data_IF_601840070582
#
_entry.id   IF_601840070582
#
_cell.length_a   1.000
_cell.length_b   1.000
_cell.length_c   1.000
_cell.angle_alpha   90.00
_cell.angle_beta   90.00
_cell.angle_gamma   90.00
#
_symmetry.space_group_name_H-M   'P 1'
#
loop_
_entity.id
_entity.type
_entity.pdbx_description
1 polymer ?
#
# COMPACT_ATOMS: atom_id res chain seq x y z
N UNK A 1 -1.30 3.81 24.12
CA UNK A 1 -2.02 2.46 23.50
C UNK A 1 -2.40 3.18 22.19
N UNK A 2 -2.04 2.30 21.02
CA UNK A 2 -2.08 2.17 20.19
C UNK A 2 -3.64 2.07 19.64
N UNK A 3 -4.67 2.86 18.80
CA UNK A 3 -5.36 2.51 18.20
C UNK A 3 -5.69 1.91 17.20
N UNK A 4 -6.03 1.13 17.54
CA UNK A 4 -5.90 -0.28 16.63
C UNK A 4 -7.12 0.13 15.27
N UNK A 5 -7.87 0.79 15.00
CA UNK A 5 -8.48 1.44 13.84
C UNK A 5 -7.67 2.27 12.67
N UNK A 6 -6.33 2.43 12.80
CA UNK A 6 -5.05 3.22 11.99
C UNK A 6 -4.28 1.82 11.73
N UNK A 7 -4.60 0.90 12.38
CA UNK A 7 -3.45 -0.54 12.06
C UNK A 7 -2.81 -0.79 10.50
N UNK A 8 -3.99 -0.60 9.84
CA UNK A 8 -3.68 -1.01 8.66
C UNK A 8 -3.28 0.55 7.87
N UNK A 9 -3.31 1.54 8.27
CA UNK A 9 -3.59 3.14 7.13
C UNK A 9 -2.18 3.39 7.11
N UNK A 10 -0.84 3.05 7.50
CA UNK A 10 0.33 3.10 7.62
C UNK A 10 1.26 2.17 7.57
N UNK A 11 2.33 2.31 7.23
CA UNK A 11 3.39 1.45 6.76
C UNK A 11 3.72 0.97 8.31
N UNK A 12 4.11 2.07 9.04
CA UNK A 12 4.93 1.49 10.69
C UNK A 12 3.49 0.69 11.29
N UNK A 13 2.18 0.89 11.30
CA UNK A 13 1.02 -0.02 11.91
C UNK A 13 1.23 -1.43 11.21
N UNK A 14 1.18 -1.24 10.17
CA UNK A 14 1.53 -2.74 9.16
C UNK A 14 2.38 -3.69 10.09
N UNK A 15 3.36 -2.89 9.79
CA UNK A 15 4.63 -3.84 10.25
C UNK A 15 4.39 -4.32 12.28
N UNK A 16 3.77 -2.93 12.94
CA UNK A 16 3.90 -3.25 14.22
C UNK A 16 2.59 -4.33 14.32
N UNK A 17 1.70 -4.97 13.58
CA UNK A 17 0.29 -5.28 13.53
C UNK A 17 0.72 -6.51 13.38
N UNK A 18 1.81 -6.94 11.97
CA UNK A 18 2.79 -8.38 12.01
C UNK A 18 3.08 -9.14 12.59
N UNK A 19 4.38 -7.73 13.66
CA UNK A 19 5.01 -8.56 14.70
C UNK A 19 4.41 -9.15 15.66
N UNK A 20 3.55 -8.27 16.29
CA UNK A 20 2.33 -8.40 17.28
C UNK A 20 1.33 -9.73 17.19
N UNK A 21 1.10 -9.79 16.35
CA UNK A 21 0.65 -11.49 16.00
C UNK A 21 1.62 -12.27 15.74
N UNK A 22 2.70 -12.32 15.17
CA UNK A 22 3.74 -13.09 15.11
C UNK A 22 4.17 -13.37 16.56
N UNK A 23 4.36 -12.63 17.74
CA UNK A 23 4.61 -13.11 18.95
C UNK A 23 3.07 -13.68 20.14
N UNK A 24 1.67 -13.04 19.33
CA UNK A 24 0.74 -13.88 20.27
C UNK A 24 0.35 -15.03 19.63
N UNK A 25 0.26 -15.51 18.83
CA UNK A 25 -0.15 -17.26 18.36
C UNK A 25 -0.26 -16.68 16.87
N UNK A 26 -0.47 -18.26 15.87
CA UNK A 26 -0.69 -18.02 14.70
C UNK A 26 -2.12 -17.86 13.93
N UNK A 27 -2.82 -17.98 15.00
CA UNK A 27 -4.41 -17.38 14.90
C UNK A 27 -4.48 -16.33 14.74
N UNK A 28 -3.92 -15.33 15.29
CA UNK A 28 -3.88 -14.11 15.37
C UNK A 28 -3.75 -13.44 13.87
N UNK A 29 -2.31 -13.84 13.53
CA UNK A 29 -1.86 -13.63 11.89
C UNK A 29 -2.95 -13.72 10.88
N UNK A 30 -3.67 -15.21 11.01
CA UNK A 30 -4.94 -14.94 10.19
C UNK A 30 -5.32 -13.53 9.77
N UNK A 31 -6.13 -13.38 10.88
CA UNK A 31 -7.21 -12.28 11.50
C UNK A 31 -6.45 -10.79 10.92
N UNK A 32 -5.25 -10.37 11.22
CA UNK A 32 -4.61 -9.57 11.00
C UNK A 32 -4.41 -9.53 9.22
N UNK A 33 -4.13 -10.53 8.94
CA UNK A 33 -3.75 -10.25 7.49
C UNK A 33 -5.04 -10.42 6.27
N UNK A 34 -5.72 -10.87 7.03
CA UNK A 34 -7.40 -11.15 6.56
C UNK A 34 -7.88 -9.57 6.22
N UNK A 35 -7.67 -8.90 6.83
CA UNK A 35 -7.39 -7.07 6.49
C UNK A 35 -6.65 -6.32 5.48
N UNK A 36 -4.99 -6.95 5.31
CA UNK A 36 -4.54 -6.77 4.31
C UNK A 36 -5.10 -7.82 3.39
N UNK A 37 -5.74 -6.70 2.58
CA UNK A 37 -6.46 -7.93 1.13
C UNK A 37 -5.86 -7.81 0.36
N UNK A 38 -4.61 -6.68 -0.18
CA UNK A 38 -4.00 -6.14 -1.17
C UNK A 38 -2.90 -6.93 -0.94
N UNK A 39 -2.55 -7.44 -1.78
CA UNK A 39 -0.79 -7.82 -2.32
C UNK A 39 -0.26 -6.32 -2.55
N UNK A 40 0.71 -6.58 -1.62
CA UNK A 40 2.00 -5.04 -1.48
C UNK A 40 3.32 -5.65 -1.01
N UNK A 41 4.51 -5.10 -1.80
CA UNK A 41 5.66 -5.17 -1.44
C UNK A 41 6.41 -3.52 -1.08
N UNK A 42 7.09 -3.33 0.25
CA UNK A 42 7.55 -2.28 0.27
C UNK A 42 8.76 -2.90 1.05
N UNK A 43 10.24 -1.75 0.03
CA UNK A 43 11.04 -2.40 0.50
C UNK A 43 12.74 -1.00 0.34
N UNK A 44 13.25 -0.66 0.48
CA UNK A 44 14.39 0.10 0.32
C UNK A 44 15.80 -0.49 -0.76
N UNK A 45 15.68 -0.19 -1.80
CA UNK A 45 16.60 -0.33 -2.75
C UNK A 45 17.89 0.06 -2.09
N UNK A 46 19.56 -0.32 -2.83
CA UNK A 46 20.70 -0.08 -2.29
C UNK A 46 21.12 1.64 -2.54
N UNK A 47 20.39 2.50 -2.84
CA UNK A 47 20.48 4.00 -3.07
C UNK A 47 19.36 4.63 -1.70
N UNK A 48 18.40 3.33 -1.35
CA UNK A 48 17.71 4.46 -0.24
C UNK A 48 16.38 4.55 -0.63
N UNK A 49 16.30 4.44 -1.71
CA UNK A 49 14.81 4.61 -2.58
C UNK A 49 13.80 3.95 -2.18
N UNK A 50 12.82 4.24 -1.56
CA UNK A 50 11.46 3.59 -0.54
C UNK A 50 10.74 3.31 -1.77
N UNK A 51 10.13 1.92 -2.35
CA UNK A 51 9.70 1.09 -3.61
C UNK A 51 8.71 0.59 -2.60
N UNK A 52 7.30 1.02 -3.05
CA UNK A 52 5.88 -0.02 -2.84
C UNK A 52 5.86 -0.26 -4.67
N UNK A 53 5.18 -1.79 -4.07
CA UNK A 53 4.79 -2.33 -4.93
C UNK A 53 3.59 -2.52 -4.72
N UNK A 54 2.47 -2.57 -5.64
CA UNK A 54 0.85 -2.96 -5.28
C UNK A 54 0.21 -3.26 -6.22
N UNK A 55 -0.09 -4.96 -5.95
CA UNK A 55 -1.03 -5.41 -6.88
C UNK A 55 -2.34 -4.99 -7.12
N UNK A 56 -2.41 -4.60 -8.71
CA UNK A 56 -3.96 -3.51 -9.46
C UNK A 56 -4.47 -3.92 -10.38
N UNK A 57 -4.12 -5.49 -10.41
CA UNK A 57 -4.80 -6.51 -11.26
C UNK A 57 -6.28 -5.95 -11.62
N UNK A 58 -6.43 -6.01 -13.48
CA UNK A 58 -7.75 -5.07 -13.50
C UNK A 58 -8.08 -3.85 -13.67
N UNK A 59 -7.22 -2.80 -13.15
CA UNK A 59 -6.89 -1.28 -12.78
C UNK A 59 -6.16 -0.77 -14.08
N UNK A 60 -6.85 0.16 -14.48
CA UNK A 60 -6.43 1.70 -15.33
C UNK A 60 -5.75 2.71 -14.56
N UNK A 61 -4.91 3.28 -15.20
CA UNK A 61 -4.46 4.56 -14.53
C UNK A 61 -5.65 5.55 -14.38
N UNK A 62 -6.32 5.56 -14.68
CA UNK A 62 -7.88 6.85 -14.88
C UNK A 62 -8.91 5.96 -13.48
N UNK A 63 -8.19 4.72 -13.05
CA UNK A 63 -9.37 4.24 -12.05
C UNK A 63 -8.16 4.19 -10.59
N UNK A 64 -7.60 4.91 -10.73
CA UNK A 64 -6.04 5.00 -9.62
C UNK A 64 -6.01 6.26 -9.12
N UNK A 65 -6.20 6.81 -7.97
CA UNK A 65 -5.90 7.94 -7.21
C UNK A 65 -5.15 8.41 -6.41
N UNK A 66 -3.49 8.65 -6.60
CA UNK A 66 -2.87 8.72 -5.46
C UNK A 66 -2.84 10.39 -5.28
N UNK A 67 -2.87 10.10 -3.62
CA UNK A 67 -2.69 11.77 -3.49
C UNK A 67 -2.02 11.84 -1.48
N UNK A 68 -0.90 12.90 -1.61
CA UNK A 68 -0.20 12.94 -0.10
C UNK A 68 -0.80 13.44 0.53
N UNK A 69 -1.35 13.71 1.49
CA UNK A 69 -1.67 14.34 2.96
C UNK A 69 -0.77 14.73 4.23
N UNK A 70 -0.63 15.74 4.51
CA UNK A 70 0.25 16.09 5.77
C UNK A 70 -1.06 16.05 6.69
N UNK A 71 -0.96 15.24 7.48
CA UNK A 71 -1.45 15.27 9.05
C UNK A 71 -0.60 15.05 10.68
N UNK A 72 -0.84 15.78 11.46
CA UNK A 72 0.10 16.20 12.25
C UNK A 72 1.35 16.05 12.20
N UNK A 73 1.88 16.70 11.47
CA UNK A 73 3.30 16.75 10.92
C UNK A 73 3.71 15.68 9.97
N UNK A 74 2.57 14.59 9.94
CA UNK A 74 3.06 13.25 9.36
C UNK A 74 2.64 13.74 7.61
N UNK A 75 3.61 13.14 6.99
CA UNK A 75 3.21 12.78 5.73
C UNK A 75 2.47 11.12 5.20
N UNK A 76 1.54 11.13 4.74
CA UNK A 76 0.72 9.66 4.34
C UNK A 76 0.14 10.00 2.88
N UNK A 77 0.87 8.60 2.09
CA UNK A 77 0.07 8.76 0.75
C UNK A 77 -0.99 7.99 0.87
N UNK A 78 -2.26 8.55 0.22
CA UNK A 78 -3.27 7.77 -0.53
C UNK A 78 -3.81 6.96 -1.39
N UNK A 79 -4.09 6.00 -1.29
CA UNK A 79 -4.01 5.18 -3.05
C UNK A 79 -5.34 4.57 -3.03
N UNK A 80 -5.90 5.08 -3.32
CA UNK A 80 -7.57 4.70 -3.41
C UNK A 80 -7.83 4.36 -5.47
N UNK A 81 -8.56 3.37 -5.61
CA UNK A 81 -9.22 3.09 -6.54
C UNK A 81 -10.84 3.51 -6.52
N UNK A 82 -10.95 4.08 -8.11
CA UNK A 82 -12.61 4.90 -8.56
C UNK A 82 -12.79 3.12 -9.50
N UNK A 83 -13.22 2.71 -9.40
CA UNK A 83 -14.13 1.40 -10.63
C UNK A 83 -15.39 2.02 -10.66
N UNK A 84 -15.67 1.98 -12.01
CA UNK A 84 -17.27 2.32 -12.21
C UNK A 84 -18.04 1.22 -11.59
N UNK A 85 -19.31 1.53 -11.31
CA UNK A 85 -20.45 0.59 -10.37
C UNK A 85 -20.22 -0.17 -12.07
N UNK A 86 -20.27 -2.13 -11.88
CA UNK A 86 -21.13 -2.77 -12.45
C UNK A 86 -22.33 -2.44 -13.23
N UNK A 87 -22.76 -2.62 -14.67
CA UNK A 87 -24.52 -2.73 -14.74
C UNK A 87 -25.26 -3.63 -14.15
N UNK A 88 -26.28 -3.54 -14.22
CA UNK A 88 -27.33 -4.67 -13.38
C UNK A 88 -26.93 -5.79 -14.25
N UNK A 89 -26.69 -6.09 -15.34
CA UNK A 89 -26.77 -6.99 -16.63
C UNK A 89 -25.35 -7.89 -15.72
N UNK A 90 -23.90 -7.51 -16.02
CA UNK A 90 -22.87 -7.53 -15.50
C UNK A 90 -23.21 -8.21 -13.53
N UNK A 91 -23.71 -7.33 -13.13
CA UNK A 91 -24.02 -8.27 -11.54
C UNK A 91 -24.88 -9.16 -11.61
N UNK A 92 -26.12 -9.52 -12.14
CA UNK A 92 -26.91 -10.82 -12.82
C UNK A 92 -25.64 -11.42 -13.34
N UNK A 93 -25.05 -11.10 -14.33
CA UNK A 93 -24.25 -12.64 -14.88
C UNK A 93 -23.32 -13.48 -13.59
N UNK A 94 -22.45 -12.53 -12.97
CA UNK A 94 -21.97 -12.78 -11.70
C UNK A 94 -22.74 -13.55 -10.73
N UNK A 95 -23.93 -12.95 -10.51
CA UNK A 95 -24.84 -13.55 -9.53
C UNK A 95 -24.54 -15.20 -9.77
N UNK A 96 -24.86 -15.57 -11.31
CA UNK A 96 -25.90 -16.93 -11.79
C UNK A 96 -24.45 -18.17 -12.01
N UNK A 97 -23.05 -17.03 -11.51
CA UNK A 97 -21.70 -18.16 -11.84
C UNK A 97 -21.61 -18.76 -10.18
N UNK A 98 -21.59 -19.85 -10.52
CA UNK A 98 -21.48 -21.03 -9.53
C UNK A 98 -19.52 -21.17 -9.29
N UNK A 99 -19.07 -20.53 -8.87
CA UNK A 99 -17.25 -21.42 -8.59
C UNK A 99 -16.71 -22.52 -7.82
N UNK A 100 -15.79 -23.44 -8.47
CA UNK A 100 -15.40 -24.29 -7.72
C UNK A 100 -13.79 -23.50 -6.86
N UNK A 101 -13.36 -22.66 -7.32
CA UNK A 101 -12.69 -21.38 -7.15
C UNK A 101 -12.59 -20.65 -6.79
N UNK A 102 -12.76 -19.41 -5.94
CA UNK A 102 -12.83 -18.02 -6.06
C UNK A 102 -11.43 -17.12 -5.30
N UNK A 103 -10.41 -17.39 -5.83
CA UNK A 103 -9.42 -16.68 -5.37
C UNK A 103 -9.27 -15.02 -5.85
N UNK A 104 -9.62 -14.82 -6.96
CA UNK A 104 -9.63 -13.36 -7.12
C UNK A 104 -10.75 -12.81 -6.92
N UNK A 105 -10.83 -12.06 -5.41
CA UNK A 105 -11.69 -10.92 -5.34
C UNK A 105 -11.03 -9.50 -4.89
N UNK A 106 -11.80 -8.80 -5.07
CA UNK A 106 -11.71 -7.08 -4.13
C UNK A 106 -10.64 -6.99 -5.11
N UNK A 107 -9.40 -7.44 -5.71
CA UNK A 107 -8.69 -6.70 -6.49
C UNK A 107 -8.32 -5.04 -6.77
N UNK A 108 -9.49 -5.34 -7.73
CA UNK A 108 -9.82 -4.16 -8.21
C UNK A 108 -10.16 -2.83 -6.72
N UNK A 109 -10.37 -3.40 -5.91
CA UNK A 109 -10.90 -2.10 -4.33
C UNK A 109 -9.28 -1.97 -3.47
N UNK A 110 -9.12 -0.76 -4.28
CA UNK A 110 -7.44 -0.10 -3.34
C UNK A 110 -8.27 0.73 -2.79
N UNK A 111 -7.82 0.84 -1.26
CA UNK A 111 -8.11 1.76 -0.48
C UNK A 111 -6.45 2.08 0.62
N UNK A 112 -5.73 2.33 0.64
CA UNK A 112 -4.83 1.85 1.25
C UNK A 112 -4.23 3.26 1.88
N UNK A 113 -3.67 3.52 3.12
CA UNK A 113 -2.84 4.60 3.39
C UNK A 113 -1.97 4.01 4.16
N UNK A 114 -0.89 5.32 3.87
CA UNK A 114 0.98 4.53 3.76
C UNK A 114 1.45 6.46 5.00
N UNK A 115 1.68 5.87 5.54
CA UNK A 115 2.95 6.61 6.60
C UNK A 115 4.59 6.80 5.20
N UNK A 116 5.09 7.66 5.39
CA UNK A 116 6.18 8.24 4.68
C UNK A 116 6.67 9.06 5.47
N UNK A 117 8.16 8.74 5.54
CA UNK A 117 9.25 9.16 6.56
C UNK A 117 9.43 10.51 5.95
N UNK A 118 9.80 11.50 6.86
CA UNK A 118 10.37 12.86 6.72
C UNK A 118 11.34 12.70 5.49
N UNK A 119 11.85 11.43 5.86
CA UNK A 119 13.59 11.44 5.09
C UNK A 119 13.04 11.29 3.46
N UNK A 120 11.84 11.08 2.54
CA UNK A 120 11.69 10.91 1.90
C UNK A 120 11.59 12.20 0.59
N UNK A 121 11.88 12.03 -0.36
CA UNK A 121 11.62 12.80 -1.30
C UNK A 121 10.71 13.04 -2.03
N UNK A 122 9.21 13.53 -2.10
CA UNK A 122 8.28 13.23 -2.53
C UNK A 122 7.88 13.67 -3.67
N UNK A 123 8.38 15.12 -3.93
CA UNK A 123 8.17 15.96 -4.86
C UNK A 123 9.17 14.99 -6.13
N UNK A 124 9.98 14.42 -5.82
CA UNK A 124 10.92 13.71 -7.17
C UNK A 124 10.46 11.89 -6.79
N UNK A 125 9.03 11.83 -6.47
CA UNK A 125 8.24 10.72 -6.62
C UNK A 125 7.94 10.10 -8.44
N UNK A 126 8.39 8.69 -8.60
CA UNK A 126 8.04 8.18 -9.86
C UNK A 126 6.81 6.86 -9.13
N UNK A 127 6.18 6.68 -10.05
CA UNK A 127 4.66 6.19 -10.32
C UNK A 127 4.43 5.57 -11.50
N UNK A 128 4.56 4.35 -11.93
CA UNK A 128 4.08 3.65 -12.67
C UNK A 128 3.21 2.23 -12.69
N UNK A 129 2.28 2.24 -13.68
CA UNK A 129 1.22 0.74 -13.80
C UNK A 129 1.87 0.01 -15.20
N UNK A 130 2.15 -0.95 -14.91
CA UNK A 130 2.81 -2.19 -15.86
C UNK A 130 2.14 -3.27 -15.48
N UNK A 131 1.44 -4.04 -16.14
CA UNK A 131 1.10 -5.48 -16.07
C UNK A 131 0.52 -5.86 -14.59
N UNK A 132 -0.22 -5.10 -14.25
CA UNK A 132 -1.20 -4.92 -13.09
C UNK A 132 -0.32 -4.81 -12.15
N UNK A 133 0.64 -4.39 -11.64
CA UNK A 133 1.27 -3.68 -10.79
C UNK A 133 1.24 -2.41 -10.87
N UNK A 134 1.58 -1.59 -9.79
CA UNK A 134 1.65 -0.42 -9.31
C UNK A 134 2.61 -0.08 -8.61
N UNK A 135 3.79 0.38 -9.03
CA UNK A 135 4.88 0.80 -8.74
C UNK A 135 5.34 2.38 -8.34
N UNK A 136 5.94 2.82 -7.10
CA UNK A 136 6.02 3.88 -6.41
C UNK A 136 7.29 3.88 -5.75
N UNK A 137 7.90 4.85 -6.35
CA UNK A 137 9.42 4.88 -6.00
C UNK A 137 9.73 6.58 -5.76
N UNK A 138 10.18 6.36 -4.10
CA UNK A 138 10.22 7.90 -3.52
C UNK A 138 11.82 7.58 -3.28
N UNK A 139 12.32 8.67 -3.85
CA UNK A 139 14.13 9.14 -3.54
C UNK A 139 13.87 9.33 -2.17
N UNK A 140 15.22 9.21 -1.11
CA UNK A 140 15.82 9.94 -0.21
C UNK A 140 16.19 11.35 -0.64
N UNK A 141 15.76 11.97 0.74
CA UNK A 141 16.46 13.72 0.27
C UNK A 141 17.86 13.59 0.12
N UNK A 142 18.54 14.23 -0.31
CA UNK A 142 20.33 14.84 -0.45
C UNK A 142 20.62 14.92 1.18
N UNK A 143 19.68 15.61 1.63
CA UNK A 143 20.41 16.19 2.71
C UNK A 143 19.98 15.25 3.93
N UNK A 144 18.93 13.90 3.97
CA UNK A 144 18.96 12.77 4.64
C UNK A 144 19.81 11.61 4.05
N UNK A 145 20.96 11.94 2.91
CA UNK A 145 21.72 10.51 2.97
C UNK A 145 23.10 10.86 3.59
N UNK A 146 23.74 9.49 4.30
CA UNK A 146 24.94 9.69 5.25
C UNK A 146 26.15 10.31 3.98
N UNK A 147 26.80 10.81 5.29
CA UNK A 147 27.79 11.92 4.77
C UNK A 147 29.00 11.44 5.41
N UNK A 148 30.25 11.51 5.16
CA UNK A 148 31.18 11.59 5.53
C UNK A 148 31.81 12.79 5.91
N UNK A 149 32.02 12.87 7.34
CA UNK A 149 32.89 14.50 7.82
C UNK A 149 34.19 14.09 7.92
N UNK A 150 34.78 15.17 7.96
CA UNK A 150 36.36 14.90 7.72
C UNK A 150 36.77 15.43 8.99
N UNK A 151 37.69 15.11 9.80
CA UNK A 151 38.31 15.61 10.52
C UNK A 151 39.55 16.51 10.52
N UNK A 152 39.36 17.92 10.77
CA UNK A 152 40.95 18.84 10.16
C UNK A 152 41.59 18.77 11.28
#
# INVERSE_FOLDING_TARGET
MMSYGNLFSDFDSVTKAMETAFNETGRIVDKALEKVTIPMNIYKDENGTQVIEIAAVGLKKENIKLTIKVENGNSYLYIKSNVPEKSEEQKQTEEKRVYSIRKIKNLADLDVRLWLPNTLDIDNASRTLENGLLTIRIPMKEESKPRELTIE
#
